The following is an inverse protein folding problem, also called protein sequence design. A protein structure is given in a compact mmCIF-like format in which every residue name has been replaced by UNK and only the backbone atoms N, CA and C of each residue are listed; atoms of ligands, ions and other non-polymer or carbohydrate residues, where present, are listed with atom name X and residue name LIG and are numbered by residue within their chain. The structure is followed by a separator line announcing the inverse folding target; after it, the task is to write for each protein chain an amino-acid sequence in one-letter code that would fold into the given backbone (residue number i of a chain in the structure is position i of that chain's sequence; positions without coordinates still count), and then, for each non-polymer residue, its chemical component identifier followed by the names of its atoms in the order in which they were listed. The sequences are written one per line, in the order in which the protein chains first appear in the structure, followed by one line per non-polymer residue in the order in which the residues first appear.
data_IF_682525539598
#
_entry.id   IF_682525539598
#
_cell.length_a   1.000
_cell.length_b   1.000
_cell.length_c   1.000
_cell.angle_alpha   90.00
_cell.angle_beta   90.00
_cell.angle_gamma   90.00
#
_symmetry.space_group_name_H-M   'P 1'
#
loop_
_entity.id
_entity.type
_entity.pdbx_description
1 polymer ?
#
# COMPACT_ATOMS: atom_id res chain seq x y z
N UNK A 1 -5.10 -24.23 -25.14
CA UNK A 1 -6.41 -22.81 -24.24
C UNK A 1 -5.11 -22.09 -23.33
N UNK A 2 -5.45 -20.71 -23.66
CA UNK A 2 -4.41 -20.03 -23.14
C UNK A 2 -3.91 -19.55 -21.41
N UNK A 3 -2.52 -19.24 -21.97
CA UNK A 3 -1.69 -18.75 -20.79
C UNK A 3 -2.22 -18.26 -20.08
N UNK A 4 -2.39 -18.49 -18.59
CA UNK A 4 -2.74 -17.36 -17.46
C UNK A 4 -1.83 -17.62 -16.25
N UNK A 5 -0.04 -17.66 -17.15
CA UNK A 5 0.76 -16.84 -15.71
C UNK A 5 0.35 -15.17 -15.53
N UNK A 6 0.56 -14.85 -14.37
CA UNK A 6 0.45 -13.64 -13.51
C UNK A 6 0.39 -13.61 -12.28
N UNK A 7 1.97 -13.75 -11.99
CA UNK A 7 2.22 -13.10 -10.99
C UNK A 7 1.99 -13.55 -9.73
N UNK A 8 3.05 -14.04 -8.97
CA UNK A 8 4.15 -14.37 -8.64
C UNK A 8 4.72 -13.61 -7.22
N UNK A 9 3.76 -13.87 -6.32
CA UNK A 9 3.84 -13.41 -4.71
C UNK A 9 5.31 -12.95 -4.48
N UNK A 10 6.33 -11.85 -4.77
CA UNK A 10 7.86 -11.76 -4.35
C UNK A 10 8.01 -10.38 -3.61
N UNK A 11 7.60 -10.70 -2.15
CA UNK A 11 8.33 -9.47 -1.49
C UNK A 11 8.88 -10.46 -0.08
N UNK A 12 9.49 -11.37 -0.35
CA UNK A 12 9.71 -12.36 1.11
C UNK A 12 11.60 -11.81 1.13
N UNK A 13 11.88 -10.68 0.83
CA UNK A 13 13.29 -9.92 1.04
C UNK A 13 13.36 -8.27 1.30
N UNK A 14 13.85 -8.45 3.00
CA UNK A 14 13.99 -7.57 3.61
C UNK A 14 13.55 -6.86 5.65
N UNK A 15 13.31 -8.14 5.65
CA UNK A 15 13.32 -8.25 7.19
C UNK A 15 14.42 -8.19 8.00
N UNK A 16 14.48 -6.43 8.50
CA UNK A 16 15.36 -6.53 9.14
C UNK A 16 15.68 -4.63 9.89
N UNK A 17 15.11 -3.67 9.17
CA UNK A 17 16.18 -2.50 9.29
C UNK A 17 15.30 -1.17 8.45
N UNK A 18 13.72 -1.18 8.98
CA UNK A 18 13.39 -0.08 9.50
C UNK A 18 12.25 -0.18 10.59
N UNK A 19 12.10 0.43 11.68
CA UNK A 19 10.37 0.12 12.42
C UNK A 19 9.54 1.10 12.89
N UNK A 20 10.41 1.93 11.73
CA UNK A 20 9.48 3.28 11.29
C UNK A 20 8.93 3.34 9.76
N UNK A 21 9.87 2.44 8.53
CA UNK A 21 9.84 2.57 7.81
C UNK A 21 8.35 1.71 7.60
N UNK A 22 8.32 0.49 8.44
CA UNK A 22 7.29 -0.66 8.39
C UNK A 22 5.87 -0.08 8.64
N UNK A 23 5.77 0.62 9.96
CA UNK A 23 4.36 0.95 10.09
C UNK A 23 3.91 2.17 9.06
N UNK A 24 4.46 2.55 8.06
CA UNK A 24 3.97 3.56 7.60
C UNK A 24 3.83 3.05 5.96
N UNK A 25 4.07 1.85 5.55
CA UNK A 25 4.09 0.79 4.95
C UNK A 25 2.69 -0.20 5.36
N UNK A 26 2.52 -0.75 6.31
CA UNK A 26 1.63 -1.24 7.02
C UNK A 26 0.27 -0.71 7.06
N UNK A 27 0.21 1.24 6.86
CA UNK A 27 -0.89 1.78 7.20
C UNK A 27 -1.57 2.02 5.67
N UNK A 28 -0.29 2.32 5.07
CA UNK A 28 -0.70 2.62 3.71
C UNK A 28 -1.44 1.32 3.33
N UNK A 29 -1.00 -0.07 3.49
CA UNK A 29 -1.48 -1.08 3.00
C UNK A 29 -3.04 -1.19 3.47
N UNK A 30 -3.27 -1.17 4.68
CA UNK A 30 -4.04 -1.19 5.15
C UNK A 30 -5.32 -0.29 4.48
N UNK A 31 -5.18 1.26 4.58
CA UNK A 31 -5.73 2.32 4.13
C UNK A 31 -6.35 1.69 2.55
N UNK A 32 -5.01 1.43 1.58
CA UNK A 32 -5.68 0.63 0.11
C UNK A 32 -6.28 -0.16 0.69
N UNK A 33 -6.42 -1.10 1.62
CA UNK A 33 -7.84 -2.33 1.84
C UNK A 33 -9.27 -1.52 1.91
N UNK A 34 -9.00 -0.51 2.86
CA UNK A 34 -9.93 -0.18 3.23
C UNK A 34 -10.97 0.96 2.34
N UNK A 35 -9.97 1.29 1.20
CA UNK A 35 -10.48 2.05 0.27
C UNK A 35 -11.11 1.26 -1.07
N UNK A 36 -10.77 -0.23 -0.91
CA UNK A 36 -11.00 -0.99 -2.16
C UNK A 36 -9.86 -1.22 -3.07
N UNK A 37 -8.71 -0.50 -3.00
CA UNK A 37 -7.86 -0.12 -4.06
C UNK A 37 -6.79 -1.10 -4.40
N UNK A 38 -6.69 -2.06 -3.06
CA UNK A 38 -5.55 -2.94 -2.87
C UNK A 38 -5.46 -3.48 -4.16
N UNK A 39 -6.51 -4.17 -4.73
CA UNK A 39 -6.02 -5.27 -6.01
C UNK A 39 -6.27 -4.45 -7.16
N UNK A 40 -6.43 -3.03 -7.23
CA UNK A 40 -5.41 -2.26 -8.26
C UNK A 40 -4.16 -2.10 -8.00
N UNK A 41 -3.48 -1.64 -6.97
CA UNK A 41 -2.17 -1.58 -6.55
C UNK A 41 -1.46 -2.91 -7.01
N UNK A 42 -1.80 -4.48 -6.58
CA UNK A 42 -1.41 -5.54 -6.46
C UNK A 42 -1.07 -5.55 -7.69
N UNK A 43 -1.91 -5.30 -8.54
CA UNK A 43 -2.24 -5.41 -10.44
C UNK A 43 -1.62 -4.35 -10.69
N UNK A 44 -1.36 -2.87 -10.81
CA UNK A 44 -1.25 -2.11 -11.17
C UNK A 44 -0.03 -1.18 -10.72
N UNK A 45 0.19 -1.33 -9.24
CA UNK A 45 1.12 -0.90 -8.59
C UNK A 45 0.44 0.71 -8.10
N UNK A 46 1.17 1.52 -7.39
CA UNK A 46 0.85 2.97 -6.81
C UNK A 46 0.43 3.67 -7.85
N UNK A 47 1.30 3.92 -8.77
CA UNK A 47 0.85 4.77 -9.98
C UNK A 47 -0.01 4.83 -10.59
N UNK A 48 -1.03 3.40 -10.77
CA UNK A 48 -1.97 3.49 -11.34
C UNK A 48 -3.36 4.26 -10.44
N UNK A 49 -3.38 4.78 -9.47
CA UNK A 49 -4.05 5.34 -8.48
C UNK A 49 -4.11 6.99 -9.08
N UNK A 50 -5.52 7.02 -9.17
CA UNK A 50 -5.85 8.31 -9.27
C UNK A 50 -5.93 9.48 -8.20
N UNK A 51 -5.23 10.89 -9.09
CA UNK A 51 -5.21 11.70 -7.36
C UNK A 51 -6.24 11.49 -6.43
N UNK A 52 -7.49 11.86 -6.72
CA UNK A 52 -8.73 11.40 -5.87
C UNK A 52 -8.23 9.80 -4.78
N UNK A 53 -7.75 9.19 -5.50
CA UNK A 53 -7.01 7.65 -4.60
C UNK A 53 -6.27 8.01 -3.96
N UNK A 54 -5.22 8.34 -4.58
CA UNK A 54 -3.53 8.66 -3.94
C UNK A 54 -3.79 9.86 -3.29
N UNK A 55 -4.44 11.05 -3.15
CA UNK A 55 -4.99 12.03 -2.29
C UNK A 55 -5.56 11.70 -1.04
N UNK A 56 -6.90 10.47 -1.02
CA UNK A 56 -7.54 9.73 0.44
C UNK A 56 -6.50 8.99 1.17
N UNK A 57 -5.56 8.13 0.09
CA UNK A 57 -4.36 7.46 0.96
C UNK A 57 -3.29 7.94 1.57
N UNK A 58 -3.16 9.00 1.22
CA UNK A 58 -2.17 10.55 1.83
C UNK A 58 -2.34 10.92 2.96
N UNK A 59 -3.91 11.93 2.89
CA UNK A 59 -4.45 12.09 3.91
C UNK A 59 -4.90 11.40 5.09
N UNK A 60 -5.19 9.85 4.71
CA UNK A 60 -5.61 8.82 6.08
C UNK A 60 -4.15 8.48 6.45
N UNK A 61 -2.86 8.28 5.96
CA UNK A 61 -1.77 8.30 6.17
C UNK A 61 -0.93 9.70 7.20
N UNK A 62 -1.54 10.71 6.95
CA UNK A 62 -0.93 11.70 7.56
C UNK A 62 -1.69 11.67 8.51
N UNK A 63 -3.20 11.45 8.96
CA UNK A 63 -3.68 11.42 10.01
C UNK A 63 -3.34 10.46 10.99
N UNK A 64 -3.24 9.33 10.80
CA UNK A 64 -2.63 8.11 11.78
C UNK A 64 -1.76 8.58 12.39
N UNK A 65 -0.49 9.44 11.56
CA UNK A 65 1.16 9.50 11.71
C UNK A 65 0.86 10.51 13.14
N UNK A 66 -0.24 11.45 12.32
CA UNK A 66 -0.13 12.72 13.38
C UNK A 66 -0.95 11.97 14.37
N UNK A 67 -1.76 10.97 14.61
CA UNK A 67 -2.39 10.60 15.98
C UNK A 67 -1.15 9.90 16.86
N UNK A 68 -0.24 9.06 16.34
CA UNK A 68 0.89 8.95 17.06
C UNK A 68 2.11 9.14 17.60
N UNK A 69 2.56 10.41 16.81
CA UNK A 69 3.02 11.26 17.12
C UNK A 69 2.88 12.43 18.48
N UNK A 70 1.83 11.99 18.97
CA UNK A 70 0.98 12.86 19.68
C UNK A 70 0.79 12.42 21.37
#
# INVERSE_FOLDING_TARGET
MKERNKKGTSQNVRKARNKQMDLIEELKMEIATELGIMEQINNFGWHSLSPRESGKIGGKLSQRLKKLGH
#
